data_IF_763707235187
#
_entry.id   IF_763707235187
#
_cell.length_a   1.000
_cell.length_b   1.000
_cell.length_c   1.000
_cell.angle_alpha   90.00
_cell.angle_beta   90.00
_cell.angle_gamma   90.00
#
_symmetry.space_group_name_H-M   'P 1'
#
loop_
_entity.id
_entity.type
_entity.pdbx_description
1 polymer ?
#
# COMPACT_ATOMS: atom_id res chain seq x y z
N UNK A 1 -13.25 -8.32 5.49
CA UNK A 1 -12.29 -9.51 4.60
C UNK A 1 -11.04 -9.23 4.91
N UNK A 2 -9.85 -10.04 4.85
CA UNK A 2 -8.55 -9.31 5.38
C UNK A 2 -7.21 -9.37 4.32
N UNK A 3 -6.98 -8.05 4.08
CA UNK A 3 -5.89 -7.64 3.19
C UNK A 3 -4.81 -8.85 3.14
N UNK A 4 -4.17 -8.91 2.09
CA UNK A 4 -3.01 -9.33 1.87
C UNK A 4 -2.01 -8.57 2.76
N UNK A 5 -0.80 -8.62 3.31
CA UNK A 5 0.73 -7.90 4.11
C UNK A 5 1.73 -7.82 3.23
N UNK A 6 1.91 -7.27 2.45
CA UNK A 6 3.57 -7.35 1.42
C UNK A 6 4.67 -6.83 2.54
N UNK A 7 5.75 -8.09 2.85
CA UNK A 7 6.93 -7.97 3.46
C UNK A 7 8.31 -7.70 2.77
N UNK A 8 8.02 -8.79 1.74
CA UNK A 8 9.05 -7.52 0.38
C UNK A 8 8.85 -7.67 -0.61
N UNK A 9 9.54 -6.97 -1.71
CA UNK A 9 9.34 -7.04 -2.86
C UNK A 9 10.24 -6.44 -3.54
N UNK A 10 10.67 -6.51 -5.19
CA UNK A 10 11.93 -6.28 -5.89
C UNK A 10 10.93 -5.89 -7.48
N UNK A 11 11.65 -4.91 -7.94
CA UNK A 11 11.13 -4.04 -9.31
C UNK A 11 9.89 -3.89 -9.95
N UNK A 12 8.97 -3.36 -8.56
CA UNK A 12 7.58 -2.43 -8.22
C UNK A 12 8.23 -1.00 -7.91
N UNK A 13 7.72 0.09 -8.64
CA UNK A 13 7.56 0.96 -7.63
C UNK A 13 6.28 0.93 -6.86
N UNK A 14 6.74 1.60 -5.63
CA UNK A 14 5.34 1.79 -4.70
C UNK A 14 4.69 3.09 -4.38
N UNK A 15 3.15 3.28 -4.23
CA UNK A 15 2.60 4.50 -4.49
C UNK A 15 1.39 4.22 -3.33
N UNK A 16 1.62 5.27 -2.55
CA UNK A 16 0.60 4.99 -1.47
C UNK A 16 -0.70 5.67 -1.85
N UNK A 17 -2.06 5.45 -2.39
CA UNK A 17 -3.15 6.64 -2.31
C UNK A 17 -4.27 6.18 -1.54
N UNK A 18 -5.17 7.00 -0.82
CA UNK A 18 -6.54 7.36 -0.70
C UNK A 18 -7.57 7.40 -1.95
N UNK A 19 -8.29 5.92 -1.27
CA UNK A 19 -9.73 5.64 -2.20
C UNK A 19 -10.65 5.48 -1.13
N UNK A 20 -12.28 6.26 -1.69
CA UNK A 20 -13.02 6.74 -0.84
C UNK A 20 -12.80 6.24 0.85
N UNK A 21 -11.57 7.13 1.37
CA UNK A 21 -11.23 7.39 2.85
C UNK A 21 -9.80 5.91 3.21
N UNK A 22 -9.90 4.91 2.01
CA UNK A 22 -9.40 3.83 2.77
C UNK A 22 -7.84 4.19 2.30
N UNK A 23 -6.75 3.71 2.68
CA UNK A 23 -5.60 4.09 2.41
C UNK A 23 -5.04 2.89 1.80
N UNK A 24 -4.60 2.69 0.17
CA UNK A 24 -4.16 1.64 -0.21
C UNK A 24 -2.28 1.83 -0.87
N UNK A 25 -1.56 0.95 -0.68
CA UNK A 25 -0.46 0.16 -1.26
C UNK A 25 -0.76 -0.45 -2.53
N UNK A 26 0.28 0.56 -3.74
CA UNK A 26 -0.20 -0.01 -5.13
C UNK A 26 1.41 -0.35 -5.66
N UNK A 27 1.52 -1.31 -5.86
CA UNK A 27 2.80 -2.08 -6.41
C UNK A 27 2.76 -1.95 -8.01
N UNK A 28 3.22 -1.08 -8.92
CA UNK A 28 3.69 -1.45 -10.01
C UNK A 28 5.06 -1.50 -10.67
N UNK A 29 5.02 -3.14 -11.12
CA UNK A 29 6.00 -3.66 -12.12
C UNK A 29 6.07 -3.17 -13.71
N UNK A 30 6.90 -3.01 -14.78
CA UNK A 30 6.65 -2.06 -15.17
C UNK A 30 7.93 -2.94 -16.26
N UNK A 31 8.55 -2.43 -17.32
CA UNK A 31 8.79 -2.96 -18.65
C UNK A 31 10.35 -3.79 -18.21
N UNK A 32 10.83 -3.01 -16.89
CA UNK A 32 12.38 -3.43 -16.87
C UNK A 32 12.69 -5.57 -16.61
N UNK A 33 11.46 -5.89 -16.53
CA UNK A 33 11.84 -7.06 -16.69
C UNK A 33 11.36 -7.93 -15.25
N UNK A 34 10.14 -8.19 -15.03
CA UNK A 34 9.32 -8.62 -13.99
C UNK A 34 9.50 -7.89 -12.38
N UNK A 35 9.65 -8.44 -11.63
CA UNK A 35 10.08 -9.23 -10.03
C UNK A 35 9.48 -9.87 -9.48
N UNK A 36 9.30 -9.59 -7.87
CA UNK A 36 9.01 -10.20 -6.95
C UNK A 36 8.10 -9.67 -6.03
N UNK A 37 6.77 -9.98 -5.63
CA UNK A 37 6.74 -9.33 -4.34
C UNK A 37 6.39 -10.70 -3.41
N UNK A 38 6.50 -10.66 -1.79
CA UNK A 38 6.28 -11.53 -0.93
C UNK A 38 4.93 -11.06 -0.01
N UNK A 39 4.04 -12.00 0.37
CA UNK A 39 3.33 -11.84 1.07
C UNK A 39 3.31 -11.98 2.91
N UNK A 40 3.68 -11.54 3.77
CA UNK A 40 3.80 -12.12 5.10
C UNK A 40 3.15 -12.56 5.81
N UNK A 41 1.76 -11.99 5.34
CA UNK A 41 0.13 -12.65 5.77
C UNK A 41 -0.42 -12.47 3.80
N UNK A 42 -1.40 -13.92 4.11
CA UNK A 42 -1.95 -14.17 2.91
C UNK A 42 -3.79 -13.32 3.56
N UNK A 43 -3.95 -13.10 1.99
CA UNK A 43 -5.34 -12.11 2.20
C UNK A 43 -5.93 -11.65 0.82
N UNK A 44 -6.63 -10.92 0.34
CA UNK A 44 -7.26 -10.12 -0.46
C UNK A 44 -6.69 -9.31 -1.15
N UNK A 45 -5.99 -9.45 -2.75
CA UNK A 45 -5.40 -8.61 -3.38
C UNK A 45 -6.03 -8.33 -4.98
N UNK A 46 -6.27 -6.90 -4.87
CA UNK A 46 -6.83 -6.49 -6.54
C UNK A 46 -5.86 -6.70 -7.06
N UNK A 47 -6.08 -6.79 -8.23
CA UNK A 47 -4.59 -6.81 -9.61
C UNK A 47 -5.26 -6.56 -10.66
N UNK A 48 -4.43 -6.40 -12.07
CA UNK A 48 -4.28 -6.11 -12.97
C UNK A 48 -3.31 -6.13 -14.08
N UNK A 49 -3.63 -7.28 -14.77
CA UNK A 49 -2.24 -8.03 -15.49
C UNK A 49 -2.69 -7.27 -17.02
N UNK A 50 -1.50 -7.01 -17.32
CA UNK A 50 -2.09 -6.31 -19.11
C UNK A 50 -0.53 -7.11 -19.31
N UNK A 51 -1.06 -7.86 -21.31
CA UNK A 51 0.19 -8.56 -21.65
C UNK A 51 0.68 -7.48 -22.43
N UNK A 52 2.20 -7.44 -23.57
CA UNK A 52 2.78 -6.63 -23.95
C UNK A 52 1.69 -6.66 -25.66
N UNK A 53 2.00 -5.74 -26.22
CA UNK A 53 1.15 -5.30 -27.39
C UNK A 53 2.11 -5.46 -28.54
N UNK A 54 1.10 -6.36 -29.96
CA UNK A 54 1.76 -6.75 -30.64
C UNK A 54 2.83 -5.75 -31.56
N UNK A 55 3.64 -5.56 -32.34
CA UNK A 55 4.53 -4.84 -33.31
C UNK A 55 3.64 -4.72 -34.73
N UNK A 56 4.24 -3.88 -35.76
CA UNK A 56 3.52 -3.64 -36.72
C UNK A 56 4.46 -4.17 -38.23
N UNK A 57 3.66 -5.02 -38.81
CA UNK A 57 4.35 -5.40 -40.18
C UNK A 57 4.86 -4.49 -40.86
N UNK A 58 5.53 -4.14 -41.96
CA UNK A 58 6.64 -3.87 -42.41
C UNK A 58 5.35 -4.16 -43.88
N UNK A 59 5.68 -2.73 -44.88
CA UNK A 59 5.64 -2.26 -45.99
C UNK A 59 3.78 -1.16 -46.41
N UNK A 60 3.23 -1.45 -47.37
CA UNK A 60 2.72 -0.60 -47.95
C UNK A 60 1.34 -0.19 -47.56
N UNK A 61 1.07 -1.03 -46.71
CA UNK A 61 -0.30 -0.79 -45.87
C UNK A 61 -0.80 -2.08 -44.83
N UNK A 62 0.11 -2.19 -43.82
CA UNK A 62 0.27 -3.57 -43.30
C UNK A 62 -0.75 -2.94 -42.05
N UNK A 63 -1.46 -3.97 -41.36
CA UNK A 63 -2.16 -4.02 -40.13
C UNK A 63 -1.92 -3.52 -39.50
N UNK A 64 -2.50 -2.93 -37.66
CA UNK A 64 -2.04 -2.60 -36.71
C UNK A 64 -1.89 -4.51 -36.10
N UNK A 65 -0.55 -3.98 -35.02
CA UNK A 65 -0.68 -4.72 -34.03
C UNK A 65 -1.99 -5.07 -32.95
N UNK A 66 -2.12 -5.88 -32.39
CA UNK A 66 -2.96 -6.17 -31.30
C UNK A 66 -2.77 -6.10 -29.85
N UNK A 67 -3.86 -4.99 -29.19
CA UNK A 67 -3.36 -5.38 -27.91
C UNK A 67 -2.69 -6.29 -27.06
N UNK A 68 -2.23 -5.94 -25.71
CA UNK A 68 -1.74 -7.04 -24.85
C UNK A 68 -3.35 -7.40 -24.26
N UNK A 69 -3.46 -8.81 -24.03
CA UNK A 69 -4.69 -8.93 -23.51
C UNK A 69 -4.68 -8.51 -22.01
N UNK A 70 -6.04 -8.23 -21.20
CA UNK A 70 -6.33 -7.68 -20.04
C UNK A 70 -6.73 -8.21 -18.89
N UNK A 71 -6.53 -8.96 -17.91
CA UNK A 71 -6.80 -9.33 -16.60
C UNK A 71 -6.91 -8.43 -15.55
N UNK A 72 -8.34 -8.32 -15.04
CA UNK A 72 -8.01 -7.67 -13.56
C UNK A 72 -9.41 -8.29 -12.49
N UNK A 73 -8.96 -8.10 -11.61
CA UNK A 73 -10.17 -9.15 -10.46
C UNK A 73 -9.22 -8.99 -8.91
N UNK A 74 -9.92 -9.79 -8.65
CA UNK A 74 -9.40 -9.80 -6.74
C UNK A 74 -9.08 -11.30 -6.96
N UNK A 75 -7.99 -11.77 -5.99
CA UNK A 75 -7.06 -13.00 -6.10
C UNK A 75 -6.91 -12.88 -3.91
N UNK A 76 -7.39 -14.00 -3.86
CA UNK A 76 -6.64 -14.45 -2.28
C UNK A 76 -5.66 -14.94 -2.02
N UNK A 77 -4.61 -14.06 -2.17
CA UNK A 77 -2.91 -14.61 -2.02
C UNK A 77 -2.35 -15.28 -0.38
N UNK A 78 -2.08 -16.16 -0.47
CA UNK A 78 -1.02 -17.00 0.34
C UNK A 78 0.40 -16.26 1.10
N UNK A 79 0.30 -16.89 1.89
CA UNK A 79 1.62 -16.30 2.54
C UNK A 79 2.59 -16.82 1.78
N UNK A 80 3.37 -16.20 0.91
CA UNK A 80 4.58 -16.90 0.06
C UNK A 80 5.41 -15.71 -0.95
N UNK A 81 5.97 -15.99 -1.75
CA UNK A 81 6.77 -15.22 -2.18
C UNK A 81 6.25 -15.55 -3.98
N UNK A 82 6.05 -14.63 -4.22
CA UNK A 82 5.22 -14.24 -6.09
C UNK A 82 6.20 -14.38 -7.05
N UNK A 83 6.60 -14.89 -7.94
CA UNK A 83 7.20 -14.25 -9.26
C UNK A 83 6.19 -13.34 -9.72
N UNK A 84 6.62 -12.08 -10.53
CA UNK A 84 5.83 -11.35 -11.21
C UNK A 84 6.89 -11.64 -12.93
N UNK A 85 6.20 -11.48 -13.92
CA UNK A 85 6.44 -11.17 -15.35
C UNK A 85 5.17 -10.13 -15.92
N UNK A 86 6.46 -9.32 -16.37
CA UNK A 86 5.71 -8.30 -17.37
C UNK A 86 6.36 -8.44 -18.93
N UNK A 87 5.26 -8.65 -19.37
CA UNK A 87 5.39 -8.81 -20.75
C UNK A 87 6.24 -7.60 -21.99
N UNK A 88 6.91 -8.43 -22.29
CA UNK A 88 7.78 -7.01 -23.52
C UNK A 88 6.77 -6.61 -24.30
N UNK A 89 6.62 -5.53 -25.23
CA UNK A 89 5.54 -5.42 -26.27
C UNK A 89 6.55 -6.00 -27.57
N UNK A 90 6.13 -6.33 -28.84
CA UNK A 90 6.30 -7.10 -29.75
C UNK A 90 7.31 -6.50 -30.63
N UNK A 91 8.26 -7.13 -31.22
CA UNK A 91 9.39 -6.25 -31.96
C UNK A 91 8.56 -5.76 -33.60
N UNK A 92 8.92 -4.61 -34.15
CA UNK A 92 9.11 -3.95 -35.22
C UNK A 92 9.57 -5.25 -36.32
N UNK A 93 8.47 -5.26 -37.33
CA UNK A 93 9.52 -6.00 -38.72
C UNK A 93 10.59 -5.10 -39.01
N UNK A 94 11.99 -5.81 -38.97
CA UNK A 94 12.88 -5.24 -39.42
C UNK A 94 13.72 -5.20 -40.22
N UNK A 95 12.69 -5.69 -41.70
CA UNK A 95 12.85 -5.78 -43.04
C UNK A 95 11.43 -5.89 -43.60
N UNK A 96 11.71 -5.32 -45.41
CA UNK A 96 10.73 -5.65 -46.06
C UNK A 96 9.91 -6.88 -46.56
N UNK A 97 8.51 -7.50 -45.84
CA UNK A 97 7.85 -8.50 -46.13
C UNK A 97 8.56 -9.34 -44.78
N UNK A 98 8.17 -8.79 -43.82
CA UNK A 98 8.49 -9.98 -42.25
C UNK A 98 6.98 -8.81 -41.59
N UNK A 99 6.58 -9.77 -40.69
CA UNK A 99 5.33 -9.45 -40.03
C UNK A 99 5.89 -8.99 -38.41
N UNK A 100 5.23 -8.07 -38.25
CA UNK A 100 5.64 -8.02 -36.63
C UNK A 100 5.71 -9.14 -35.84
N UNK A 101 6.30 -8.99 -34.95
CA UNK A 101 6.71 -9.60 -33.16
C UNK A 101 5.02 -9.80 -32.58
N UNK A 102 5.26 -11.03 -31.90
CA UNK A 102 3.73 -10.91 -30.96
C UNK A 102 4.31 -10.40 -29.75
N UNK A 103 3.39 -9.91 -29.07
CA UNK A 103 4.06 -9.28 -27.99
C UNK A 103 4.00 -10.67 -26.98
N UNK A 104 4.62 -10.34 -25.87
CA UNK A 104 4.73 -11.50 -24.70
C UNK A 104 3.87 -11.25 -23.42
N UNK A 105 3.61 -12.66 -22.63
CA UNK A 105 2.61 -12.86 -21.52
C UNK A 105 3.38 -11.98 -20.58
N UNK A 106 2.30 -11.52 -19.59
CA UNK A 106 2.71 -10.86 -18.49
C UNK A 106 1.74 -12.22 -17.77
N UNK A 107 2.45 -12.05 -16.63
CA UNK A 107 1.84 -13.04 -14.92
C UNK A 107 2.21 -13.03 -13.46
N UNK A 108 0.92 -13.66 -12.72
CA UNK A 108 1.27 -13.44 -11.30
C UNK A 108 -0.11 -14.47 -10.78
N UNK A 109 1.18 -14.98 -9.99
CA UNK A 109 -0.20 -16.56 -9.29
C UNK A 109 -0.67 -17.03 -10.13
N UNK A 110 -0.29 -17.86 -11.17
CA UNK A 110 -0.52 -18.88 -11.60
C UNK A 110 -1.45 -17.98 -13.07
N UNK A 111 -1.93 -16.55 -12.71
CA UNK A 111 -2.79 -15.95 -13.70
C UNK A 111 -1.72 -15.67 -15.04
N UNK A 112 -2.54 -15.27 -16.09
CA UNK A 112 -1.81 -14.92 -17.54
C UNK A 112 -2.31 -14.03 -18.14
N UNK A 113 -2.02 -12.60 -18.28
CA UNK A 113 -2.72 -11.82 -19.58
C UNK A 113 -1.62 -12.29 -20.94
N UNK A 114 -2.36 -12.68 -21.79
CA UNK A 114 -1.33 -12.86 -23.25
C UNK A 114 -1.30 -11.77 -23.83
N UNK A 115 -0.25 -11.77 -24.59
CA UNK A 115 0.74 -10.57 -25.27
C UNK A 115 -0.03 -10.66 -26.92
N UNK A 116 -0.05 -9.35 -27.26
CA UNK A 116 -0.73 -9.49 -28.15
C UNK A 116 -0.65 -9.50 -29.68
N UNK A 117 -1.13 -10.27 -30.75
CA UNK A 117 -1.16 -10.77 -31.92
C UNK A 117 -0.52 -9.47 -32.79
N UNK A 118 1.12 -9.77 -33.61
CA UNK A 118 1.76 -9.41 -34.17
C UNK A 118 1.04 -8.96 -35.09
N UNK A 119 1.29 -7.69 -36.25
CA UNK A 119 0.22 -7.62 -37.76
C UNK A 119 1.01 -7.48 -38.84
N UNK A 120 0.45 -8.16 -40.14
CA UNK A 120 0.99 -8.63 -41.53
C UNK A 120 0.77 -7.86 -42.69
N UNK A 121 1.90 -7.49 -43.32
CA UNK A 121 2.20 -6.42 -44.47
C UNK A 121 1.49 -6.70 -45.79
N UNK A 122 1.01 -7.75 -46.48
CA UNK A 122 0.47 -8.57 -47.29
C UNK A 122 -0.22 -10.07 -47.60
N UNK A 123 -1.31 -10.40 -48.19
CA UNK A 123 -1.84 -11.61 -48.15
C UNK A 123 -1.61 -12.25 -46.95
N UNK A 124 -1.43 -11.54 -45.39
CA UNK A 124 -1.62 -12.39 -44.51
C UNK A 124 -2.81 -12.06 -43.89
N UNK A 125 -3.61 -12.88 -42.91
CA UNK A 125 -3.99 -13.24 -41.96
C UNK A 125 -3.36 -12.44 -40.45
N UNK A 126 -3.78 -11.44 -39.87
CA UNK A 126 -3.17 -11.26 -38.41
C UNK A 126 -3.21 -12.07 -37.51
N UNK A 127 -1.76 -12.14 -36.60
CA UNK A 127 -1.89 -13.10 -36.00
C UNK A 127 -2.47 -12.98 -34.55
N UNK A 128 -2.90 -14.54 -33.90
CA UNK A 128 -3.75 -14.71 -33.08
C UNK A 128 -2.88 -13.97 -31.58
N UNK A 129 -3.70 -13.76 -30.60
CA UNK A 129 -2.89 -13.16 -29.18
C UNK A 129 -4.07 -12.60 -28.12
N UNK A 130 -3.86 -12.45 -27.22
CA UNK A 130 -4.56 -11.63 -26.17
C UNK A 130 -5.64 -10.85 -26.54
N UNK A 131 -5.17 -9.32 -27.55
CA UNK A 131 -6.40 -9.07 -28.77
C UNK A 131 -5.02 -9.88 -29.74
N UNK A 132 -6.21 -9.42 -31.05
CA UNK A 132 -5.71 -10.16 -32.60
C UNK A 132 -5.02 -9.08 -33.10
N UNK A 133 -4.15 -9.36 -33.72
CA UNK A 133 -3.72 -8.63 -35.37
C UNK A 133 -4.58 -8.07 -36.20
N UNK A 134 -4.23 -6.90 -36.58
CA UNK A 134 -4.94 -6.37 -37.78
C UNK A 134 -4.51 -7.15 -39.11
N UNK A 135 -5.46 -8.15 -39.70
CA UNK A 135 -5.00 -8.14 -41.63
C UNK A 135 -4.83 -7.47 -42.35
N UNK A 136 -4.17 -8.04 -43.65
CA UNK A 136 -3.09 -7.13 -44.45
C UNK A 136 -4.33 -7.28 -45.39
N UNK A 137 -4.36 -6.01 -46.64
CA UNK A 137 -4.82 -6.29 -48.19
C UNK A 137 -3.86 -7.78 -48.39
N UNK A 138 -4.98 -8.14 -49.48
CA UNK A 138 -4.66 -9.54 -49.93
C UNK A 138 -5.16 -9.60 -51.62
N UNK A 139 -4.41 -10.27 -52.44
CA UNK A 139 -4.46 -9.97 -54.02
C UNK A 139 -5.82 -10.71 -54.03
N UNK A 140 -7.08 -10.41 -54.23
CA UNK A 140 -8.21 -10.97 -54.90
C UNK A 140 -9.40 -11.11 -53.53
N UNK A 141 -8.56 -10.31 -52.48
CA UNK A 141 -10.27 -10.27 -51.18
C UNK A 141 -9.39 -9.67 -49.91
N UNK A 142 -10.64 -9.90 -49.07
CA UNK A 142 -10.40 -9.03 -47.58
C UNK A 142 -9.62 -10.28 -46.33
N UNK A 143 -8.56 -9.83 -46.42
CA UNK A 143 -7.94 -10.74 -44.76
C UNK A 143 -8.09 -10.39 -43.97
N UNK A 144 -8.62 -11.57 -43.29
CA UNK A 144 -9.66 -11.47 -41.20
C UNK A 144 -7.81 -10.77 -40.81
N UNK A 145 -8.54 -10.33 -39.45
CA UNK A 145 -7.74 -10.42 -38.18
C UNK A 145 -7.29 -11.39 -37.81
N UNK A 146 -6.51 -11.48 -36.53
CA UNK A 146 -6.49 -12.48 -35.68
C UNK A 146 -7.71 -12.24 -34.36
N UNK A 147 -8.05 -14.05 -33.72
CA UNK A 147 -8.66 -13.50 -33.06
C UNK A 147 -7.92 -13.26 -31.43
N UNK A 148 -8.88 -12.46 -30.87
CA UNK A 148 -8.43 -12.20 -29.37
C UNK A 148 -8.96 -13.62 -28.28
N UNK A 149 -7.96 -13.95 -27.12
CA UNK A 149 -8.20 -14.53 -25.78
C UNK A 149 -9.75 -13.68 -25.69
N UNK A 150 -11.04 -15.02 -25.22
CA UNK A 150 -12.33 -14.85 -24.65
C UNK A 150 -11.59 -14.25 -23.54
N UNK A 151 -12.56 -13.30 -22.82
CA UNK A 151 -11.91 -12.60 -21.49
C UNK A 151 -10.90 -11.45 -21.64
N UNK A 152 -9.86 -12.12 -22.40
CA UNK A 152 -8.79 -11.05 -22.38
C UNK A 152 -8.73 -9.95 -23.26
N UNK A 153 -9.18 -10.38 -24.46
CA UNK A 153 -8.96 -9.07 -25.41
C UNK A 153 -10.03 -9.48 -27.01
N UNK A 154 -9.94 -8.75 -27.51
CA UNK A 154 -11.29 -9.20 -29.17
C UNK A 154 -10.24 -9.04 -30.43
N UNK A 155 -11.18 -9.44 -31.62
CA UNK A 155 -9.93 -9.63 -32.52
C UNK A 155 -9.66 -8.79 -33.60
N UNK A 156 -8.84 -8.72 -34.29
CA UNK A 156 -8.38 -7.35 -35.15
C UNK A 156 -9.58 -7.37 -36.58
N UNK A 157 -9.46 -6.87 -36.78
CA UNK A 157 -9.77 -6.08 -38.13
C UNK A 157 -9.42 -6.27 -39.29
N UNK A 158 -10.24 -6.99 -40.26
CA UNK A 158 -9.74 -7.19 -41.68
C UNK A 158 -9.21 -5.86 -42.51
N UNK A 159 -8.01 -6.59 -43.64
CA UNK A 159 -7.73 -5.79 -44.62
C UNK A 159 -7.98 -5.79 -46.02
N UNK A 160 -7.84 -4.86 -46.30
CA UNK A 160 -8.88 -4.66 -47.90
C UNK A 160 -7.59 -4.34 -49.12
N UNK A 161 -7.60 -4.86 -50.24
CA UNK A 161 -7.36 -4.53 -51.14
C UNK A 161 -8.14 -3.97 -51.99
N UNK A 162 -8.29 -3.17 -52.78
CA UNK A 162 -8.91 -2.45 -54.12
C UNK A 162 -8.42 -2.55 -55.41
N UNK A 163 -6.82 -1.83 -54.86
CA UNK A 163 -6.06 -1.75 -56.21
C UNK A 163 -4.59 -1.19 -55.70
N UNK A 164 -3.41 -1.27 -56.39
CA UNK A 164 -2.33 -1.78 -56.36
C UNK A 164 -2.25 0.25 -55.27
N UNK A 165 -2.90 0.90 -55.47
CA UNK A 165 -2.77 2.34 -55.65
C UNK A 165 -4.18 2.77 -54.07
N UNK A 166 -4.93 1.64 -53.98
CA UNK A 166 -5.58 1.92 -52.71
C UNK A 166 -6.32 0.38 -52.24
N UNK A 167 -5.43 0.44 -50.85
CA UNK A 167 -5.21 -0.85 -50.13
C UNK A 167 -4.76 -0.25 -48.80
N UNK A 168 -5.73 -1.05 -47.64
CA UNK A 168 -5.35 -0.38 -46.17
C UNK A 168 -5.56 -1.98 -45.42
N UNK A 169 -4.75 -1.78 -44.00
CA UNK A 169 -4.49 -2.56 -43.18
C UNK A 169 -5.69 -2.74 -42.28
N UNK A 170 -6.32 -3.78 -42.01
CA UNK A 170 -7.48 -3.49 -40.80
C UNK A 170 -6.46 -3.19 -39.53
N UNK A 171 -7.40 -2.67 -38.51
CA UNK A 171 -6.90 -2.04 -37.06
C UNK A 171 -6.64 -3.17 -36.38
N UNK A 172 -5.85 -3.61 -35.27
CA UNK A 172 -5.37 -4.19 -34.29
C UNK A 172 -6.97 -4.33 -32.90
N UNK A 173 -6.88 -5.20 -32.69
CA UNK A 173 -8.06 -6.08 -31.97
C UNK A 173 -7.77 -5.20 -30.23
N UNK A 174 -8.40 -4.30 -29.70
CA UNK A 174 -8.02 -3.95 -28.46
C UNK A 174 -8.80 -4.66 -27.41
N UNK A 175 -8.42 -4.77 -25.64
CA UNK A 175 -9.35 -5.55 -24.39
C UNK A 175 -10.85 -5.16 -24.31
N UNK A 176 -11.39 -3.90 -24.88
CA UNK A 176 -12.52 -3.53 -24.78
C UNK A 176 -13.38 -3.50 -26.31
N UNK A 177 -12.67 -3.37 -27.46
CA UNK A 177 -13.58 -3.64 -28.68
C UNK A 177 -12.74 -4.18 -29.98
N UNK A 178 -13.53 -4.98 -30.89
CA UNK A 178 -12.95 -5.26 -32.13
C UNK A 178 -12.15 -4.20 -32.60
N UNK A 179 -10.91 -4.43 -32.99
CA UNK A 179 -10.10 -3.79 -34.46
C UNK A 179 -11.14 -3.43 -35.42
N UNK A 180 -10.87 -1.88 -36.29
CA UNK A 180 -11.60 -2.06 -37.16
C UNK A 180 -11.04 -2.55 -38.47
N UNK A 181 -12.95 -3.29 -39.66
CA UNK A 181 -12.43 -3.40 -40.84
C UNK A 181 -12.09 -2.10 -41.36
N UNK A 182 -11.27 -2.65 -42.85
CA UNK A 182 -10.74 -1.04 -43.74
C UNK A 182 -12.42 -1.04 -44.50
N UNK A 183 -12.66 1.05 -43.74
CA UNK A 183 -13.63 1.36 -44.73
C UNK A 183 -13.13 1.89 -45.87
N UNK A 184 -13.59 2.43 -46.97
CA UNK A 184 -13.09 2.50 -48.19
C UNK A 184 -12.65 4.49 -48.32
N UNK A 185 -13.50 5.01 -47.21
CA UNK A 185 -13.65 6.38 -47.38
C UNK A 185 -12.29 7.16 -46.49
N UNK A 186 -11.45 7.28 -47.33
CA UNK A 186 -10.56 7.96 -47.12
C UNK A 186 -9.36 8.00 -46.08
N UNK A 187 -9.53 7.26 -44.75
CA UNK A 187 -9.04 7.35 -43.43
C UNK A 187 -8.58 5.72 -43.25
N UNK A 188 -7.76 5.62 -42.46
CA UNK A 188 -7.60 4.48 -42.58
C UNK A 188 -8.24 3.38 -40.92
N UNK A 189 -7.79 2.35 -40.82
CA UNK A 189 -8.67 1.36 -39.73
C UNK A 189 -8.07 2.21 -38.16
N UNK A 190 -9.02 2.16 -37.89
CA UNK A 190 -8.90 2.58 -36.69
C UNK A 190 -8.79 1.10 -35.56
N UNK A 191 -7.54 1.12 -34.53
CA UNK A 191 -7.55 0.34 -33.33
C UNK A 191 -8.90 0.10 -32.44
N UNK A 192 -8.84 -1.33 -32.30
CA UNK A 192 -10.21 -1.90 -30.80
C UNK A 192 -9.70 -0.72 -30.02
N UNK A 193 -10.49 -0.22 -28.84
CA UNK A 193 -10.16 0.33 -27.88
C UNK A 193 -9.66 -0.84 -26.56
N UNK A 194 -8.62 -0.82 -25.73
CA UNK A 194 -8.88 -1.28 -24.42
C UNK A 194 -9.66 -0.76 -23.50
N UNK A 195 -9.68 -1.61 -22.42
CA UNK A 195 -10.95 -1.62 -21.55
C UNK A 195 -10.20 -0.73 -20.00
N UNK A 196 -11.10 0.62 -19.51
CA UNK A 196 -11.26 1.15 -18.67
C UNK A 196 -10.80 0.51 -17.44
N UNK A 197 -9.46 0.73 -16.17
CA UNK A 197 -9.74 -0.22 -15.26
C UNK A 197 -9.18 0.88 -14.21
N UNK A 198 -9.90 1.07 -12.85
CA UNK A 198 -9.12 1.92 -11.66
C UNK A 198 -8.71 1.69 -10.81
N UNK A 199 -7.56 0.80 -11.08
CA UNK A 199 -6.77 0.17 -9.57
C UNK A 199 -5.78 1.15 -9.13
N UNK A 200 -5.75 2.38 -9.89
CA UNK A 200 -4.91 3.53 -9.11
C UNK A 200 -5.41 4.60 -8.58
N UNK A 201 -6.98 3.96 -8.42
CA UNK A 201 -7.98 5.28 -7.72
C UNK A 201 -8.35 6.50 -9.22
N UNK A 202 -7.59 6.25 -10.26
CA UNK A 202 -8.57 6.84 -11.19
C UNK A 202 -8.71 6.23 -12.43
N UNK A 203 -9.83 6.25 -13.64
CA UNK A 203 -9.59 5.12 -14.71
C UNK A 203 -8.44 5.55 -15.91
N UNK A 204 -7.95 4.26 -16.12
CA UNK A 204 -6.81 4.56 -17.22
C UNK A 204 -7.35 3.08 -18.21
N UNK A 205 -7.25 3.49 -19.72
CA UNK A 205 -7.21 2.03 -20.86
C UNK A 205 -5.56 1.68 -20.85
N UNK A 206 -6.42 0.52 -21.11
CA UNK A 206 -5.33 -0.85 -21.18
C UNK A 206 -5.73 -1.57 -22.23
N UNK A 207 -4.87 -1.99 -23.04
CA UNK A 207 -4.29 -3.08 -23.63
C UNK A 207 -5.08 -2.37 -25.24
N UNK A 208 -5.02 -1.22 -26.04
CA UNK A 208 -5.53 -0.11 -27.10
C UNK A 208 -4.67 -1.32 -28.40
N UNK A 209 -5.08 -1.55 -29.53
CA UNK A 209 -5.17 -2.27 -30.78
C UNK A 209 -4.42 -1.27 -31.54
N UNK A 210 -3.45 -0.91 -32.04
CA UNK A 210 -2.97 -0.38 -33.23
C UNK A 210 -3.49 0.04 -34.24
N UNK A 211 -3.59 1.18 -35.14
CA UNK A 211 -4.45 1.51 -36.17
C UNK A 211 -4.07 0.93 -37.45
N UNK A 212 -4.72 0.74 -38.47
CA UNK A 212 -4.27 0.26 -39.54
C UNK A 212 -3.24 1.43 -40.34
N UNK A 213 -2.08 0.58 -41.03
CA UNK A 213 -1.53 1.53 -42.44
C UNK A 213 -2.11 1.42 -43.59
N UNK A 214 -2.39 2.70 -44.36
CA UNK A 214 -3.21 2.93 -45.08
C UNK A 214 -2.10 3.50 -46.24
N UNK A 215 -2.72 2.91 -47.96
CA UNK A 215 -2.28 3.80 -49.25
C UNK A 215 -3.40 5.00 -49.75
N UNK A 216 -2.60 6.07 -50.31
CA UNK A 216 -3.62 6.88 -50.40
C UNK A 216 -4.88 7.36 -50.08
N UNK A 217 -4.59 8.07 -48.77
CA UNK A 217 -5.33 8.76 -47.27
C UNK A 217 -5.50 10.15 -47.36
N UNK A 218 -6.21 10.35 -47.07
CA UNK A 218 -6.31 11.95 -46.50
C UNK A 218 -5.39 11.81 -45.11
N UNK A 219 -5.96 11.00 -44.46
CA UNK A 219 -5.33 11.19 -42.89
C UNK A 219 -5.35 9.48 -42.46
N UNK A 220 -3.82 9.90 -41.30
CA UNK A 220 -3.80 8.45 -40.72
C UNK A 220 -5.05 8.28 -39.65
N UNK A 221 -4.82 6.60 -39.14
CA UNK A 221 -6.22 6.78 -38.06
C UNK A 221 -5.83 6.08 -37.08
N UNK A 222 -6.31 6.63 -35.75
CA UNK A 222 -5.91 6.41 -34.15
C UNK A 222 -6.23 5.42 -34.13
N UNK A 223 -4.78 4.80 -33.19
CA UNK A 223 -5.16 4.03 -32.61
C UNK A 223 -5.97 3.63 -31.48
N UNK A 224 -6.31 2.53 -30.93
CA UNK A 224 -7.13 2.15 -29.66
C UNK A 224 -6.87 2.77 -28.23
N UNK A 225 -7.45 3.64 -27.25
CA UNK A 225 -7.31 4.39 -26.58
C UNK A 225 -6.87 2.79 -25.46
N UNK A 226 -5.39 3.35 -24.32
CA UNK A 226 -5.23 2.42 -24.00
C UNK A 226 -3.57 2.05 -24.82
N UNK A 227 -3.46 3.24 -25.68
CA UNK A 227 -1.56 3.13 -25.95
C UNK A 227 -1.50 2.48 -27.53
N UNK A 228 -2.21 2.44 -28.19
CA UNK A 228 -2.51 1.71 -29.82
C UNK A 228 -1.89 3.14 -30.46
N UNK A 229 -0.85 2.50 -31.31
CA UNK A 229 -0.28 3.14 -31.72
C UNK A 229 -1.15 3.47 -33.22
N UNK A 230 -0.86 4.83 -34.20
CA UNK A 230 -1.86 5.40 -35.07
C UNK A 230 -0.98 4.77 -36.35
N UNK A 231 -1.72 4.65 -37.49
CA UNK A 231 -1.36 3.70 -38.41
C UNK A 231 -0.74 5.09 -39.15
N UNK A 232 0.54 4.98 -39.77
CA UNK A 232 0.94 5.39 -41.15
C UNK A 232 0.28 5.23 -42.19
N UNK A 233 0.22 6.48 -43.12
CA UNK A 233 -0.32 6.58 -44.82
C UNK A 233 0.63 7.16 -45.36
N UNK A 234 0.34 6.79 -46.71
CA UNK A 234 0.46 7.43 -48.13
C UNK A 234 -0.78 8.80 -48.59
N UNK A 235 -0.24 10.02 -48.81
CA UNK A 235 -1.60 10.55 -49.57
C UNK A 235 -1.25 10.25 -51.16
N UNK A 236 -2.26 11.06 -51.65
CA UNK A 236 -2.53 11.23 -53.04
C UNK A 236 -1.32 11.82 -53.71
N UNK A 237 -0.31 12.64 -53.12
CA UNK A 237 1.04 13.35 -53.73
C UNK A 237 1.98 12.04 -53.18
N UNK A 238 1.91 10.76 -53.30
CA UNK A 238 3.06 10.21 -52.70
C UNK A 238 3.67 10.22 -51.77
N UNK A 239 3.77 11.78 -50.18
CA UNK A 239 3.90 11.52 -48.93
C UNK A 239 3.64 10.57 -48.04
N UNK A 240 4.60 10.48 -47.60
CA UNK A 240 4.46 9.33 -46.76
C UNK A 240 4.29 9.29 -45.04
N UNK A 241 3.53 9.85 -44.65
CA UNK A 241 3.21 10.08 -42.73
C UNK A 241 3.44 8.92 -41.96
N UNK A 242 4.51 8.45 -41.53
CA UNK A 242 4.36 7.74 -40.51
C UNK A 242 3.77 7.45 -39.06
N UNK A 243 3.70 6.54 -38.92
CA UNK A 243 2.72 5.99 -37.84
C UNK A 243 3.24 6.31 -36.17
N UNK A 244 2.63 5.35 -35.27
CA UNK A 244 3.61 5.35 -34.19
C UNK A 244 3.58 3.68 -33.28
N UNK A 245 4.53 3.56 -32.77
CA UNK A 245 4.88 2.49 -31.85
C UNK A 245 3.19 2.18 -30.83
N UNK A 246 2.92 1.23 -30.08
CA UNK A 246 2.46 1.18 -28.98
C UNK A 246 3.20 1.55 -27.70
N UNK A 247 2.07 2.75 -27.23
CA UNK A 247 3.30 3.21 -25.29
C UNK A 247 2.88 2.04 -24.45
N UNK A 248 4.48 1.97 -24.22
CA UNK A 248 4.90 1.16 -22.67
C UNK A 248 4.28 1.24 -21.64
N UNK A 249 4.12 0.56 -20.99
CA UNK A 249 3.07 0.14 -20.11
C UNK A 249 1.55 0.00 -19.81
N UNK A 250 1.46 -0.01 -21.02
CA UNK A 250 -0.35 -0.12 -21.72
C UNK A 250 -0.55 -1.28 -22.39
N UNK A 251 0.34 -2.06 -23.03
CA UNK A 251 0.43 -3.28 -23.77
C UNK A 251 -0.41 -2.53 -24.80
N UNK A 252 -0.38 -1.69 -25.51
CA UNK A 252 -0.55 -1.03 -26.94
C UNK A 252 -0.17 -1.79 -27.74
N UNK A 253 -0.59 -2.15 -28.77
CA UNK A 253 -0.20 -2.47 -30.39
C UNK A 253 -0.04 -1.41 -31.21
N UNK A 254 0.96 -2.23 -32.23
CA UNK A 254 2.10 -0.72 -33.00
C UNK A 254 0.88 -0.50 -33.92
N UNK A 255 0.69 0.77 -34.95
CA UNK A 255 0.23 1.21 -35.84
C UNK A 255 0.73 0.65 -36.81
N UNK A 256 -0.36 0.61 -38.26
CA UNK A 256 -0.01 -0.26 -39.48
C UNK A 256 1.23 0.58 -40.00
N UNK A 257 2.05 0.24 -40.52
CA UNK A 257 3.03 1.07 -41.63
C UNK A 257 2.63 1.38 -42.90
N UNK A 258 3.21 2.18 -43.37
CA UNK A 258 2.78 2.56 -45.36
C UNK A 258 4.20 3.01 -45.71
N UNK A 259 4.83 2.52 -45.77
CA UNK A 259 5.96 2.50 -46.12
C UNK A 259 7.20 1.54 -45.67
N UNK A 260 8.49 1.83 -45.42
CA UNK A 260 10.08 0.99 -45.06
C UNK A 260 9.86 1.32 -43.52
N UNK A 261 9.15 2.27 -42.29
CA UNK A 261 8.81 1.85 -40.98
C UNK A 261 8.00 1.22 -40.75
N UNK A 262 8.29 0.48 -39.77
CA UNK A 262 7.74 -0.30 -38.36
C UNK A 262 7.86 -0.52 -37.32
N UNK A 263 7.16 -0.45 -36.19
CA UNK A 263 6.81 0.20 -34.93
C UNK A 263 6.35 -0.92 -33.90
N UNK A 264 7.47 -1.04 -33.51
CA UNK A 264 7.09 -1.79 -31.79
C UNK A 264 5.74 -1.95 -30.97
N UNK A 265 5.34 -2.86 -30.76
CA UNK A 265 4.29 -2.84 -29.53
C UNK A 265 5.02 -2.20 -28.08
N UNK A 266 3.84 -2.01 -27.13
CA UNK A 266 4.02 -1.38 -26.11
C UNK A 266 4.54 -2.29 -24.94
N UNK A 267 5.24 -2.30 -23.78
CA UNK A 267 4.76 -3.29 -23.10
C UNK A 267 4.00 -3.21 -22.06
N UNK A 268 3.67 -4.78 -21.39
CA UNK A 268 2.83 -4.65 -20.70
C UNK A 268 2.67 -3.98 -19.49
N UNK A 269 2.01 -4.13 -18.32
CA UNK A 269 2.13 -3.98 -16.92
C UNK A 269 1.87 -4.97 -15.83
N UNK A 270 1.96 -5.48 -14.59
CA UNK A 270 1.29 -5.82 -13.63
C UNK A 270 1.40 -4.50 -12.61
N UNK A 271 0.21 -4.75 -11.93
CA UNK A 271 -0.46 -3.25 -11.22
C UNK A 271 -1.01 -4.41 -10.00
N UNK A 272 -0.61 -4.57 -8.60
CA UNK A 272 -1.16 -4.84 -7.38
C UNK A 272 -1.71 -4.25 -5.90
N UNK A 273 -2.46 -3.86 -5.71
CA UNK A 273 -3.25 -2.79 -4.83
C UNK A 273 -3.77 -3.89 -3.62
N UNK A 274 -3.27 -3.68 -2.17
CA UNK A 274 -3.36 -4.14 -0.73
C UNK A 274 -3.93 -3.05 -0.36
N UNK A 275 -4.44 -3.06 0.36
CA UNK A 275 -4.80 -2.06 1.95
C UNK A 275 -3.76 -1.75 2.83
N UNK A 276 -3.33 -0.94 2.48
CA UNK A 276 -2.15 -0.53 3.57
C UNK A 276 -2.34 -0.61 4.82
N UNK A 277 -1.67 -1.28 5.82
CA UNK A 277 -1.70 -1.52 7.50
C UNK A 277 -2.19 0.14 7.55
N UNK A 278 -3.12 0.63 8.18
CA UNK A 278 -3.28 1.79 8.75
C UNK A 278 -1.99 1.62 9.99
N UNK A 279 -1.34 2.51 10.13
CA UNK A 279 -0.19 3.12 11.29
C UNK A 279 -1.80 4.07 11.82
N UNK A 280 -2.04 3.50 12.87
CA UNK A 280 -2.81 4.31 13.88
C UNK A 280 -2.10 5.47 14.67
N UNK A 281 -1.64 6.54 14.02
CA UNK A 281 -0.60 7.49 14.40
C UNK A 281 -1.19 8.90 14.03
N UNK A 282 -2.53 9.14 14.82
CA UNK A 282 -2.61 10.96 14.39
C UNK A 282 -1.78 11.74 15.26
N UNK A 283 -1.44 12.26 14.03
CA UNK A 283 -0.36 13.17 13.87
C UNK A 283 -0.79 15.25 13.78
N UNK A 284 -1.29 15.48 14.73
CA UNK A 284 -1.74 17.12 14.97
C UNK A 284 -2.51 17.25 15.97
N UNK A 285 -2.65 18.54 16.46
CA UNK A 285 -3.14 19.33 17.21
C UNK A 285 -4.64 19.10 17.69
N UNK A 286 -5.13 18.02 18.31
CA UNK A 286 -6.49 17.66 18.32
C UNK A 286 -7.30 18.71 19.77
N UNK A 287 -7.87 19.22 19.26
CA UNK A 287 -8.84 20.27 20.40
C UNK A 287 -10.05 19.17 20.60
N UNK A 288 -10.18 18.62 21.68
CA UNK A 288 -11.68 17.84 22.24
C UNK A 288 -10.43 16.56 22.51
N UNK A 289 -11.31 15.77 23.12
CA UNK A 289 -11.23 13.90 23.08
C UNK A 289 -10.52 13.14 22.08
N UNK A 290 -9.88 12.39 22.04
CA UNK A 290 -9.32 12.02 21.14
C UNK A 290 -9.59 10.11 21.56
N UNK A 291 -9.79 9.06 20.93
CA UNK A 291 -10.64 8.22 21.32
C UNK A 291 -9.97 6.92 20.20
N UNK A 292 -9.09 5.94 20.73
CA UNK A 292 -8.26 5.29 20.00
C UNK A 292 -8.71 3.39 20.31
N UNK A 293 -9.80 2.98 19.74
CA UNK A 293 -10.31 1.72 20.45
C UNK A 293 -10.04 0.84 18.88
N UNK A 294 -9.09 -0.43 19.46
CA UNK A 294 -9.38 -1.62 18.50
C UNK A 294 -8.10 -2.28 18.65
N UNK A 295 -7.80 -3.56 18.06
CA UNK A 295 -6.72 -4.70 18.40
C UNK A 295 -5.67 -4.98 17.12
N UNK A 296 -4.69 -4.05 17.52
CA UNK A 296 -3.28 -3.62 16.41
C UNK A 296 -2.15 -4.26 17.09
N UNK A 297 -1.18 -5.17 16.29
CA UNK A 297 0.18 -5.70 16.16
C UNK A 297 1.09 -4.41 15.49
N UNK A 298 1.18 -3.44 16.26
CA UNK A 298 1.92 -2.50 15.61
C UNK A 298 2.75 -1.25 17.15
N UNK A 299 2.95 -0.10 16.37
CA UNK A 299 3.38 0.76 17.39
C UNK A 299 2.11 2.19 17.19
N UNK A 300 1.76 2.53 18.28
CA UNK A 300 0.96 4.05 18.26
C UNK A 300 1.64 5.21 19.04
N UNK A 301 1.85 5.99 17.93
CA UNK A 301 2.51 7.72 18.58
C UNK A 301 1.53 8.17 18.25
N UNK A 302 0.91 8.67 19.67
CA UNK A 302 0.31 9.92 19.52
C UNK A 302 1.02 11.31 19.99
N UNK A 303 1.63 12.12 18.85
CA UNK A 303 2.79 13.57 19.39
C UNK A 303 1.15 14.85 19.20
N UNK A 304 0.95 15.40 20.47
CA UNK A 304 -0.19 16.77 20.37
C UNK A 304 -0.38 17.27 21.83
N UNK A 305 -0.69 18.74 21.81
CA UNK A 305 -1.38 18.96 22.84
C UNK A 305 -2.92 18.22 23.09
N UNK A 306 -2.97 18.01 24.35
CA UNK A 306 -4.76 17.49 24.62
C UNK A 306 -4.85 18.46 25.84
N UNK A 307 -6.08 19.02 25.76
CA UNK A 307 -6.51 19.91 26.59
C UNK A 307 -7.99 19.33 27.62
N UNK A 308 -8.43 18.21 27.46
CA UNK A 308 -8.99 17.33 27.78
C UNK A 308 -9.07 15.88 28.20
N UNK A 309 -9.00 15.16 27.42
CA UNK A 309 -8.67 13.60 27.39
C UNK A 309 -8.11 12.81 26.12
N UNK A 310 -7.44 11.85 26.44
CA UNK A 310 -6.54 11.33 25.74
C UNK A 310 -7.14 9.32 26.46
N UNK A 311 -8.24 8.77 25.49
CA UNK A 311 -8.27 7.43 26.21
C UNK A 311 -7.91 6.56 25.06
N UNK A 312 -6.80 5.68 25.04
CA UNK A 312 -6.61 4.69 24.34
C UNK A 312 -6.93 3.34 25.21
N UNK A 313 -7.96 2.47 24.45
CA UNK A 313 -8.29 1.17 24.73
C UNK A 313 -7.59 -0.14 23.92
N UNK A 314 -7.21 -0.70 24.06
CA UNK A 314 -7.01 -2.27 23.01
C UNK A 314 -5.88 -2.99 23.45
N UNK A 315 -6.45 -4.11 23.51
CA UNK A 315 -5.60 -5.95 23.21
C UNK A 315 -4.69 -6.01 22.30
N UNK A 316 -3.87 -5.56 22.20
CA UNK A 316 -2.36 -6.15 21.43
C UNK A 316 -0.73 -5.79 22.40
N UNK A 317 -0.22 -6.47 21.62
CA UNK A 317 0.94 -6.86 22.30
C UNK A 317 2.10 -5.58 21.47
N UNK A 318 1.57 -4.30 21.53
CA UNK A 318 2.29 -3.24 21.34
C UNK A 318 2.97 -2.03 22.42
N UNK A 319 3.97 -1.40 21.50
CA UNK A 319 4.26 -0.31 22.39
C UNK A 319 3.93 1.13 21.79
N UNK A 320 3.13 1.30 23.30
CA UNK A 320 2.73 2.86 22.75
C UNK A 320 3.24 4.50 23.51
N UNK A 321 3.62 5.08 22.55
CA UNK A 321 4.46 6.08 23.09
C UNK A 321 3.33 7.66 22.85
N UNK A 322 3.36 8.20 24.06
CA UNK A 322 3.02 9.75 24.31
C UNK A 322 3.43 10.73 24.21
N UNK A 323 3.78 11.74 23.50
CA UNK A 323 4.68 12.91 23.96
C UNK A 323 3.36 14.20 23.67
N UNK A 324 3.19 14.48 24.39
CA UNK A 324 2.55 16.24 24.43
C UNK A 324 1.85 16.45 26.03
N UNK A 325 1.80 17.86 25.83
CA UNK A 325 1.12 18.40 26.92
C UNK A 325 -0.55 18.01 27.26
N UNK A 326 -0.82 17.56 28.72
CA UNK A 326 -2.16 17.25 28.82
C UNK A 326 -2.42 18.08 30.13
N UNK A 327 -3.82 18.66 29.67
CA UNK A 327 -4.57 19.45 30.71
C UNK A 327 -6.00 18.26 30.95
N UNK A 328 -5.99 17.52 31.77
CA UNK A 328 -7.21 16.43 31.54
C UNK A 328 -7.08 15.15 32.38
N UNK A 329 -7.64 13.83 31.77
CA UNK A 329 -7.67 12.56 32.20
C UNK A 329 -7.11 12.16 31.36
N UNK A 330 -6.12 11.07 31.74
CA UNK A 330 -5.64 9.74 30.67
C UNK A 330 -5.60 8.69 31.11
N UNK A 331 -6.72 7.99 30.40
CA UNK A 331 -6.84 6.82 30.28
C UNK A 331 -6.06 5.60 29.44
N UNK A 332 -5.81 4.43 30.39
CA UNK A 332 -4.93 3.42 29.50
C UNK A 332 -5.92 2.07 29.81
N UNK A 333 -6.43 1.62 29.27
CA UNK A 333 -7.14 0.26 29.17
C UNK A 333 -6.34 -0.59 28.38
N UNK A 334 -6.66 -2.42 29.23
CA UNK A 334 -6.24 -3.18 27.89
C UNK A 334 -4.78 -3.96 27.38
N UNK A 335 -3.99 -3.41 28.09
CA UNK A 335 -2.45 -4.01 27.77
C UNK A 335 -2.07 -5.37 27.62
N UNK A 336 -2.24 -6.45 26.94
CA UNK A 336 -1.53 -7.40 26.73
C UNK A 336 0.18 -7.27 26.99
N UNK A 337 0.76 -7.46 27.51
CA UNK A 337 2.63 -7.77 27.59
C UNK A 337 3.08 -6.30 26.79
N UNK A 338 2.55 -5.15 26.59
CA UNK A 338 3.13 -3.59 25.84
C UNK A 338 3.91 -2.91 26.89
N UNK A 339 4.42 -1.90 26.01
CA UNK A 339 5.32 -0.98 26.56
C UNK A 339 4.69 -0.06 26.79
N UNK A 340 4.39 1.12 28.00
CA UNK A 340 4.08 2.76 27.68
C UNK A 340 5.06 3.21 28.10
N UNK A 341 5.31 4.29 27.07
CA UNK A 341 6.20 5.69 27.65
C UNK A 341 5.41 6.98 27.11
N UNK A 342 5.46 7.62 28.40
CA UNK A 342 4.45 8.91 28.60
C UNK A 342 5.68 10.29 28.94
N UNK A 343 5.60 10.34 28.34
CA UNK A 343 6.68 12.53 28.44
C UNK A 343 5.92 13.23 28.24
N UNK A 344 4.82 13.19 29.08
CA UNK A 344 4.11 14.26 29.21
C UNK A 344 4.43 15.56 30.54
N UNK A 345 3.88 16.58 30.62
CA UNK A 345 3.47 17.68 31.73
C UNK A 345 1.94 17.28 31.77
N UNK A 346 1.64 16.96 32.93
CA UNK A 346 0.38 16.12 32.62
C UNK A 346 -0.56 17.03 34.45
N UNK A 347 -1.60 17.84 34.18
CA UNK A 347 -2.23 18.01 35.02
C UNK A 347 -3.77 17.50 35.47
N UNK A 348 -4.21 16.97 36.30
CA UNK A 348 -5.11 15.99 36.41
C UNK A 348 -4.82 14.55 37.02
N UNK A 349 -6.06 13.85 36.88
CA UNK A 349 -6.07 12.36 37.36
C UNK A 349 -5.72 11.49 36.02
N UNK A 350 -4.57 10.49 36.36
CA UNK A 350 -3.77 9.63 35.81
C UNK A 350 -3.75 8.19 35.86
N UNK A 351 -5.22 7.82 35.01
CA UNK A 351 -5.06 5.99 35.54
C UNK A 351 -4.86 5.27 34.32
N UNK A 352 -4.20 4.06 34.73
CA UNK A 352 -3.51 3.09 34.34
C UNK A 352 -4.48 1.79 34.79
N UNK A 353 -5.28 1.22 33.85
CA UNK A 353 -5.46 -0.31 34.07
C UNK A 353 -4.85 -1.39 33.11
N UNK A 354 -3.83 -2.07 34.08
CA UNK A 354 -2.86 -2.94 33.19
C UNK A 354 -3.18 -4.53 33.76
N UNK A 355 -3.89 -5.02 32.79
CA UNK A 355 -3.86 -6.33 33.15
C UNK A 355 -2.57 -7.33 32.42
N UNK A 356 -1.29 -7.09 32.59
CA UNK A 356 0.08 -7.68 32.17
C UNK A 356 1.41 -7.33 32.57
N UNK A 357 2.13 -7.74 32.06
CA UNK A 357 3.82 -7.96 32.05
C UNK A 357 4.25 -6.13 31.70
N UNK A 358 3.93 -5.18 31.53
CA UNK A 358 3.66 -3.98 31.29
C UNK A 358 4.90 -2.87 32.32
N UNK A 359 5.65 -2.60 31.33
CA UNK A 359 6.47 -0.91 31.86
C UNK A 359 6.23 -0.07 31.59
N UNK A 360 6.02 0.46 32.77
CA UNK A 360 5.51 1.98 32.77
C UNK A 360 6.44 3.13 32.19
N UNK A 361 6.98 4.08 31.86
CA UNK A 361 8.20 4.99 32.55
C UNK A 361 7.22 6.34 32.00
N UNK A 362 7.46 7.09 33.06
CA UNK A 362 6.47 8.47 32.98
C UNK A 362 7.91 9.40 33.00
N UNK A 363 8.00 10.12 32.47
CA UNK A 363 8.77 11.58 32.62
C UNK A 363 8.29 13.20 32.58
N UNK A 364 8.16 13.78 33.46
CA UNK A 364 7.11 15.25 33.63
C UNK A 364 7.10 15.42 34.94
N UNK A 365 6.70 16.39 34.62
CA UNK A 365 5.94 17.63 35.88
C UNK A 365 4.29 16.50 36.14
N UNK A 366 3.90 16.17 37.06
CA UNK A 366 2.70 15.34 37.27
C UNK A 366 1.90 15.93 38.35
N UNK A 367 0.98 16.83 38.43
CA UNK A 367 -0.01 17.19 39.59
C UNK A 367 -1.41 16.80 39.27
N UNK A 368 -1.83 15.71 40.53
CA UNK A 368 -3.57 15.15 40.66
C UNK A 368 -3.17 13.96 41.24
N UNK A 369 -3.98 12.95 40.83
CA UNK A 369 -4.36 11.42 41.25
C UNK A 369 -3.78 10.84 40.14
N UNK A 370 -2.66 9.61 40.52
CA UNK A 370 -2.13 9.04 39.60
C UNK A 370 -2.63 7.42 40.16
N UNK A 371 -3.69 6.35 39.60
CA UNK A 371 -4.30 5.26 40.05
C UNK A 371 -3.53 4.28 38.91
N UNK A 372 -2.86 3.55 39.60
CA UNK A 372 -2.09 2.27 38.82
C UNK A 372 -3.02 1.14 38.99
N UNK A 373 -4.19 0.47 38.40
CA UNK A 373 -4.66 -0.89 39.06
C UNK A 373 -3.82 -1.91 38.23
N UNK A 374 -3.63 -3.29 38.34
CA UNK A 374 -3.41 -4.37 37.49
C UNK A 374 -2.75 -5.60 38.46
N UNK A 375 -3.24 -6.68 37.63
CA UNK A 375 -2.35 -8.18 38.38
C UNK A 375 -1.06 -8.35 37.67
N UNK A 376 -0.67 -7.73 37.06
CA UNK A 376 0.61 -8.01 36.39
C UNK A 376 2.14 -7.84 36.72
N UNK A 377 2.87 -8.30 36.49
CA UNK A 377 4.09 -8.37 36.62
C UNK A 377 5.02 -6.99 36.48
N UNK A 378 4.43 -6.09 36.54
CA UNK A 378 4.77 -4.97 35.64
C UNK A 378 5.79 -4.01 36.62
N UNK A 379 6.93 -3.22 36.38
CA UNK A 379 7.34 -2.25 37.08
C UNK A 379 6.90 -0.81 36.48
N UNK A 380 6.80 0.16 37.61
CA UNK A 380 6.57 1.28 36.99
C UNK A 380 7.60 2.43 37.68
N UNK A 381 8.38 3.55 37.02
CA UNK A 381 9.23 3.80 37.03
C UNK A 381 8.76 5.42 36.51
N UNK A 382 8.70 6.03 37.64
CA UNK A 382 8.50 7.42 38.00
C UNK A 382 9.46 8.86 37.78
N UNK A 383 9.85 9.78 36.95
CA UNK A 383 11.42 10.50 36.79
C UNK A 383 10.60 12.11 36.86
N UNK A 384 10.41 12.77 38.01
CA UNK A 384 9.92 14.12 37.85
C UNK A 384 8.92 14.71 38.95
N UNK A 385 8.59 15.60 39.14
CA UNK A 385 7.93 16.29 39.73
C UNK A 385 6.87 16.15 40.29
N UNK A 386 6.55 15.00 41.19
CA UNK A 386 5.06 14.57 41.24
C UNK A 386 4.30 15.57 42.35
N UNK A 387 2.98 16.10 42.21
CA UNK A 387 2.07 16.60 43.61
C UNK A 387 1.07 16.14 43.94
N UNK A 388 0.35 15.36 44.66
CA UNK A 388 -0.70 14.90 44.84
C UNK A 388 -0.82 13.48 45.12
N UNK A 389 -1.96 12.83 45.03
CA UNK A 389 -2.09 11.42 45.62
C UNK A 389 -1.64 10.09 44.26
N UNK A 390 -0.68 9.13 45.28
CA UNK A 390 -0.18 7.98 44.50
C UNK A 390 -1.03 6.76 44.91
N UNK A 391 -1.84 6.33 43.75
CA UNK A 391 -2.56 5.11 44.63
C UNK A 391 -2.23 3.81 43.68
N UNK A 392 -1.53 2.63 44.75
CA UNK A 392 -1.16 1.71 43.73
C UNK A 392 -2.12 0.33 44.35
N UNK A 393 -3.25 -0.36 43.66
CA UNK A 393 -4.17 -1.43 44.11
C UNK A 393 -4.05 -2.95 42.88
N UNK A 394 -3.71 -3.46 43.51
CA UNK A 394 -3.28 -4.94 42.86
C UNK A 394 -2.72 -5.76 43.23
N UNK A 395 -2.44 -7.34 42.28
CA UNK A 395 -1.48 -8.20 42.79
C UNK A 395 -0.32 -8.25 42.25
N UNK A 396 0.10 -7.30 42.00
CA UNK A 396 1.41 -6.77 40.89
C UNK A 396 3.04 -7.57 41.77
N UNK A 397 3.99 -8.39 41.24
CA UNK A 397 4.90 -8.47 41.49
C UNK A 397 5.69 -7.17 40.92
N UNK A 398 5.66 -5.99 41.62
CA UNK A 398 6.66 -5.14 40.70
C UNK A 398 7.25 -4.17 41.64
N UNK A 399 8.24 -3.49 41.12
CA UNK A 399 9.70 -2.64 41.72
C UNK A 399 8.86 -1.44 41.46
N UNK A 400 8.47 -0.10 42.89
CA UNK A 400 8.37 0.93 42.45
C UNK A 400 9.40 1.83 42.87
N UNK A 401 10.31 2.54 41.39
CA UNK A 401 11.57 3.42 42.24
C UNK A 401 11.30 4.50 41.62
N UNK A 402 11.20 5.56 42.60
CA UNK A 402 11.04 7.25 42.17
C UNK A 402 12.95 7.37 42.23
N UNK A 403 13.26 8.03 41.36
CA UNK A 403 14.59 8.18 40.87
C UNK A 403 14.87 10.20 40.26
N UNK A 404 14.48 10.70 40.93
CA UNK A 404 14.24 12.37 40.45
C UNK A 404 14.95 12.59 41.87
N UNK A 405 16.15 13.46 41.40
CA UNK A 405 16.83 14.61 41.94
C UNK A 405 15.49 15.48 42.42
N UNK A 406 14.87 15.36 43.29
CA UNK A 406 14.02 16.36 44.21
C UNK A 406 14.20 17.56 44.19
N UNK A 407 14.39 18.29 42.94
CA UNK A 407 14.64 19.93 43.45
C UNK A 407 12.83 20.48 43.09
N UNK A 408 12.03 19.69 44.24
CA UNK A 408 10.82 20.31 44.36
C UNK A 408 10.02 19.29 45.13
N UNK A 409 9.34 20.01 45.83
CA UNK A 409 7.90 19.58 47.25
C UNK A 409 7.64 18.51 46.68
N UNK A 410 7.74 17.43 47.06
CA UNK A 410 6.56 16.09 46.82
C UNK A 410 5.53 16.21 48.18
N UNK A 411 4.01 16.92 48.14
CA UNK A 411 3.59 17.55 49.22
C UNK A 411 2.23 16.50 48.63
N UNK A 412 1.91 14.99 49.35
CA UNK A 412 0.80 14.30 49.17
C UNK A 412 0.86 12.87 49.90
N UNK A 413 -0.32 12.48 49.67
CA UNK A 413 -0.17 10.77 50.29
C UNK A 413 0.01 9.73 49.19
N UNK A 414 0.65 8.82 49.70
CA UNK A 414 1.16 7.64 49.52
C UNK A 414 0.38 6.34 49.68
N UNK A 415 -0.84 5.89 49.09
CA UNK A 415 -1.52 4.58 49.61
C UNK A 415 -1.45 3.15 49.42
N UNK A 416 -0.46 2.10 49.57
CA UNK A 416 -0.31 1.12 48.84
C UNK A 416 -1.50 -0.24 49.61
N UNK A 417 -2.34 -0.51 48.62
CA UNK A 417 -3.50 -1.07 49.14
C UNK A 417 -3.34 -2.60 48.82
N UNK A 418 -1.75 -3.55 48.77
CA UNK A 418 -1.71 -4.45 48.08
C UNK A 418 -1.31 -5.88 48.58
N UNK A 419 -1.43 -6.77 48.25
CA UNK A 419 -0.45 -8.00 48.53
C UNK A 419 0.68 -8.11 48.09
N UNK A 420 1.72 -7.26 47.76
CA UNK A 420 2.65 -6.79 47.24
C UNK A 420 4.26 -7.24 47.77
N UNK A 421 4.91 -8.30 46.40
CA UNK A 421 6.59 -8.85 47.02
C UNK A 421 7.54 -7.29 45.94
N UNK A 422 7.73 -6.49 46.79
CA UNK A 422 8.31 -5.36 45.77
C UNK A 422 9.47 -4.23 46.66
N UNK A 423 10.57 -4.17 46.13
CA UNK A 423 10.89 -3.04 46.69
C UNK A 423 10.47 -1.44 46.20
N UNK A 424 10.15 -0.63 47.49
CA UNK A 424 9.47 0.61 47.32
C UNK A 424 10.87 1.99 47.67
N UNK A 425 11.28 2.73 46.89
CA UNK A 425 12.61 3.65 47.36
C UNK A 425 12.15 4.94 47.07
N UNK A 426 12.11 5.72 48.41
CA UNK A 426 12.09 7.49 47.85
C UNK A 426 13.06 8.19 48.17
N UNK A 427 13.14 9.32 47.60
CA UNK A 427 14.71 9.90 47.98
C UNK A 427 14.24 11.55 47.50
N UNK A 428 13.94 12.33 48.79
CA UNK A 428 14.26 13.29 48.32
C UNK A 428 13.80 14.76 49.56
N UNK A 429 13.68 15.41 49.13
CA UNK A 429 12.62 15.96 50.57
C UNK A 429 11.05 16.51 50.32
N UNK A 430 10.22 16.02 51.18
CA UNK A 430 8.95 15.44 50.90
C UNK A 430 7.99 15.44 52.18
N UNK A 431 6.89 16.23 52.08
CA UNK A 431 6.45 16.00 53.43
C UNK A 431 4.37 15.33 52.98
N UNK A 432 4.18 14.64 53.69
CA UNK A 432 2.88 13.62 53.52
C UNK A 432 2.51 12.20 54.73
N UNK A 433 1.50 11.54 54.27
CA UNK A 433 1.47 10.46 54.57
C UNK A 433 1.74 9.07 54.32
N UNK A 434 2.10 8.48 54.75
CA UNK A 434 2.62 6.94 53.49
C UNK A 434 1.56 5.68 54.40
N UNK A 435 0.43 5.39 53.88
CA UNK A 435 -0.10 3.89 54.54
C UNK A 435 -0.26 3.17 53.57
N UNK A 436 0.31 2.23 54.13
CA UNK A 436 0.55 0.42 53.68
C UNK A 436 -0.36 -0.74 54.46
N UNK A 437 -1.21 -1.27 53.81
CA UNK A 437 -2.47 -2.36 54.41
C UNK A 437 -2.24 -3.28 53.77
N UNK A 438 -1.35 -4.24 53.11
CA UNK A 438 -1.06 -5.20 52.92
C UNK A 438 -0.04 -6.14 53.48
N UNK A 439 0.23 -7.36 53.12
CA UNK A 439 1.98 -7.93 53.86
C UNK A 439 2.65 -7.77 52.67
N UNK A 440 3.45 -6.77 53.07
CA UNK A 440 4.60 -5.99 51.70
C UNK A 440 6.21 -6.29 52.77
N UNK A 441 7.09 -6.88 51.87
CA UNK A 441 8.67 -6.33 52.74
C UNK A 441 9.38 -5.73 51.66
N UNK A 442 9.94 -4.41 52.38
CA UNK A 442 10.09 -3.13 51.97
C UNK A 442 11.23 -2.83 52.32
N UNK A 443 12.17 -1.73 52.13
CA UNK A 443 13.27 -0.52 52.48
C UNK A 443 12.82 1.15 52.37
N UNK A 444 12.29 1.58 53.22
CA UNK A 444 12.29 2.98 53.16
C UNK A 444 13.78 3.60 53.56
N UNK A 445 13.82 4.96 52.89
CA UNK A 445 15.24 5.89 53.03
C UNK A 445 14.51 6.57 53.39
N UNK A 446 14.99 7.59 54.09
CA UNK A 446 14.37 9.51 54.51
C UNK A 446 15.23 10.25 54.05
N UNK A 447 15.05 11.62 53.16
CA UNK A 447 15.80 12.44 53.07
C UNK A 447 15.32 13.61 54.75
N UNK A 448 16.55 14.47 54.63
CA UNK A 448 15.87 15.04 55.80
C UNK A 448 14.57 16.20 55.43
N UNK A 449 13.59 15.14 56.02
CA UNK A 449 12.00 15.75 56.21
C UNK A 449 11.35 14.59 57.45
N UNK A 450 9.85 15.77 58.01
CA UNK A 450 9.07 14.86 58.73
C UNK A 450 8.26 13.60 58.13
N UNK A 451 8.00 12.83 58.47
CA UNK A 451 6.99 11.87 57.50
C UNK A 451 6.22 11.29 59.23
N UNK A 452 4.61 11.31 59.20
CA UNK A 452 4.33 10.07 59.76
C UNK A 452 3.78 8.72 59.00
N UNK A 453 4.47 7.62 59.61
CA UNK A 453 4.13 6.15 59.19
C UNK A 453 3.09 4.87 60.17
N UNK A 454 2.15 4.98 59.32
CA UNK A 454 1.00 4.52 59.35
C UNK A 454 0.75 2.84 58.76
N UNK A 455 1.22 1.93 59.73
CA UNK A 455 1.20 0.72 58.85
C UNK A 455 0.44 -0.23 59.79
N UNK A 456 0.01 -0.87 59.56
CA UNK A 456 -1.74 -2.14 60.01
C UNK A 456 -0.89 -2.92 59.71
N UNK A 457 0.40 -3.54 59.43
CA UNK A 457 0.87 -4.69 59.40
C UNK A 457 2.31 -5.34 59.46
N UNK A 458 2.63 -6.38 59.92
CA UNK A 458 3.91 -6.76 60.55
C UNK A 458 5.81 -6.31 59.71
N UNK A 459 6.23 -5.58 60.05
CA UNK A 459 7.64 -4.99 59.52
C UNK A 459 8.76 -5.60 59.83
N UNK A 460 9.28 -5.66 59.18
CA UNK A 460 11.20 -6.21 59.82
C UNK A 460 12.24 -4.89 58.84
N UNK A 461 12.21 -4.54 59.96
CA UNK A 461 13.29 -3.42 59.70
C UNK A 461 15.00 -4.10 59.87
N UNK A 462 15.45 -3.61 58.60
CA UNK A 462 17.11 -3.60 58.32
C UNK A 462 17.90 -3.08 59.58
N UNK A 463 17.99 -2.03 59.18
CA UNK A 463 19.03 -1.23 59.66
C UNK A 463 18.72 0.43 60.30
N UNK A 464 17.49 0.40 60.86
CA UNK A 464 17.54 2.02 61.88
C UNK A 464 18.15 2.33 62.34
N UNK A 465 19.05 3.79 61.86
CA UNK A 465 19.75 4.75 62.82
C UNK A 465 18.51 5.74 63.30
N UNK A 466 17.90 5.58 64.53
CA UNK A 466 16.76 6.46 65.07
C UNK A 466 16.03 6.04 65.75
N UNK A 467 15.46 6.52 66.53
CA UNK A 467 13.88 5.47 67.06
C UNK A 467 12.62 7.13 66.83
N UNK A 468 11.28 6.22 66.37
CA UNK A 468 10.44 6.76 65.55
C UNK A 468 9.42 7.55 67.04
N UNK A 469 8.52 8.31 67.30
CA UNK A 469 7.65 8.43 68.11
C UNK A 469 6.60 7.79 67.44
N UNK A 470 5.41 7.36 68.19
CA UNK A 470 4.15 6.41 67.53
C UNK A 470 3.04 7.34 67.62
#
# INVERSE_FOLDING_TARGET
>A
MAYAAVSAYSGAAKTTVNIGGTAYDIYTFSSTGGGSITFGAGGDVDYLLVGGGGGSGSGSAAGGGGGGGVLSGLLSATASAYPITVGAGGAAATAGGVYGGDGENSSFAGLTAYGGGGAVNYNGAGADGGCGGGGAPGNGGTMTGGAGVTGQGYAGGAGVFVSAANRSGGGGGGAGAVGYDSGLSGTGSQGGTGVSIGITGTAVYYGGGGAGGRREATSGAAGGAGGGGAGGYVNSSGTTFTGSGGTNGLGGGAGGSAGAVSYSGGSGVVILRVASPIAAGATGSASGALELTGSATGHADAEGQASAALDIAGSGSGAATVSGRGEGSLDFSGLGAGRADVRAQSSGVFDIAADGSARVDAAGQASGSIDITGTGSGGALVKGTASGTIDVTGAAAGSVTDAGAAVGQASGALDLLATAIGRSSVSGQASGEIEISGSAEGRAETGAGSWAFVAKAIWQDREAKGAWAA
#
